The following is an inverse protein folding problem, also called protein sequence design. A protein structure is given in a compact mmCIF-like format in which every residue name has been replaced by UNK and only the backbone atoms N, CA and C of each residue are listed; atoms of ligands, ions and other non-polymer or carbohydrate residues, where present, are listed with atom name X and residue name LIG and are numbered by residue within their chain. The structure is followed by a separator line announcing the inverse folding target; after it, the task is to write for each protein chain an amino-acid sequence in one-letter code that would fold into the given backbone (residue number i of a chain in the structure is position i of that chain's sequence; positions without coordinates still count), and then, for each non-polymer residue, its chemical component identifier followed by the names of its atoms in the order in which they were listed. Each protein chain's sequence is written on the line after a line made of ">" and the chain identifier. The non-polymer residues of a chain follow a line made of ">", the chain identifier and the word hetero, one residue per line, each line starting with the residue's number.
data_IF_392999288973
#
_entry.id   IF_392999288973
#
_cell.length_a   1.000
_cell.length_b   1.000
_cell.length_c   1.000
_cell.angle_alpha   90.00
_cell.angle_beta   90.00
_cell.angle_gamma   90.00
#
_symmetry.space_group_name_H-M   'P 1'
#
loop_
_entity.id
_entity.type
_entity.pdbx_description
1 polymer ?
#
# COMPACT_ATOMS: atom_id res chain seq x y z
N UNK A 1 27.85 17.28 4.06
CA UNK A 1 26.65 16.31 3.84
C UNK A 1 27.62 15.08 3.34
N UNK A 2 27.18 14.14 3.76
CA UNK A 2 27.68 12.37 3.71
C UNK A 2 27.26 12.51 2.28
N UNK A 3 28.68 11.44 1.28
CA UNK A 3 28.49 11.14 0.46
C UNK A 3 27.19 10.13 0.23
N UNK A 4 26.39 10.67 -0.78
CA UNK A 4 25.27 9.16 -1.19
C UNK A 4 26.21 8.64 -2.35
N UNK A 5 26.12 7.38 -2.15
CA UNK A 5 26.69 6.40 -3.30
C UNK A 5 25.69 6.27 -4.31
N UNK A 6 25.89 5.73 -5.35
CA UNK A 6 24.71 5.15 -6.28
C UNK A 6 23.98 4.22 -5.55
N UNK A 7 24.91 2.94 -4.80
CA UNK A 7 23.97 2.11 -4.31
C UNK A 7 23.21 2.83 -3.23
N UNK A 8 22.92 3.54 -2.55
CA UNK A 8 22.18 3.66 -1.38
C UNK A 8 20.84 4.32 -2.32
N UNK A 9 21.02 5.24 -3.57
CA UNK A 9 20.01 6.02 -4.19
C UNK A 9 19.44 4.10 -5.13
N UNK A 10 20.19 3.58 -5.54
CA UNK A 10 18.82 2.09 -5.92
C UNK A 10 18.75 1.50 -4.79
N UNK A 11 19.10 1.00 -3.65
CA UNK A 11 18.56 0.67 -2.55
C UNK A 11 17.18 1.15 -1.97
N UNK A 12 17.26 2.21 -1.90
CA UNK A 12 16.23 3.64 -1.04
C UNK A 12 15.02 3.34 -2.17
N UNK A 13 15.24 3.53 -3.51
CA UNK A 13 13.75 3.12 -4.72
C UNK A 13 13.58 2.03 -4.40
N UNK A 14 14.84 1.13 -4.39
CA UNK A 14 13.98 -0.49 -4.46
C UNK A 14 13.00 -0.42 -3.25
N UNK A 15 13.50 -0.28 -1.90
CA UNK A 15 13.16 -0.57 -0.69
C UNK A 15 11.49 0.13 -0.72
N UNK A 16 11.35 1.85 -1.15
CA UNK A 16 10.28 2.20 -1.11
C UNK A 16 9.23 1.46 -2.09
N UNK A 17 9.73 1.24 -3.09
CA UNK A 17 8.48 0.43 -4.23
C UNK A 17 8.27 -0.63 -3.71
N UNK A 18 9.04 -1.64 -2.96
CA UNK A 18 8.69 -2.76 -2.24
C UNK A 18 7.83 -2.62 -1.13
N UNK A 19 7.54 -1.19 -0.04
CA UNK A 19 7.66 -1.16 0.54
C UNK A 19 5.78 -0.77 0.49
N UNK A 20 5.64 -0.01 -0.61
CA UNK A 20 4.46 0.41 -0.90
C UNK A 20 3.19 -0.54 -2.09
N UNK A 21 4.46 -1.29 -2.76
CA UNK A 21 3.56 -2.42 -3.15
C UNK A 21 2.57 -3.17 -2.31
N UNK A 22 2.89 -3.15 -1.12
CA UNK A 22 2.54 -4.36 0.33
C UNK A 22 1.50 -3.79 1.19
N UNK A 23 1.93 -2.38 1.45
CA UNK A 23 1.14 -2.03 2.53
C UNK A 23 0.89 -1.06 1.85
N UNK A 24 -0.80 -0.71 2.35
CA UNK A 24 -2.03 0.18 2.83
C UNK A 24 -1.29 1.73 3.99
N UNK A 25 -1.69 2.69 3.24
CA UNK A 25 -0.96 3.79 4.37
C UNK A 25 -2.12 3.48 5.21
N UNK A 26 -1.63 4.15 6.94
CA UNK A 26 -2.70 3.90 8.27
C UNK A 26 -4.09 4.73 7.61
N UNK A 27 -3.98 5.84 7.61
CA UNK A 27 -5.09 6.67 7.42
C UNK A 27 -5.52 6.12 6.72
N UNK A 28 -5.62 5.72 5.16
CA UNK A 28 -6.34 4.74 4.12
C UNK A 28 -7.12 3.72 5.00
N UNK A 29 -6.25 2.68 6.20
CA UNK A 29 -7.06 1.74 6.66
C UNK A 29 -7.87 1.90 7.58
N UNK A 30 -7.57 2.99 8.32
CA UNK A 30 -8.38 4.03 9.39
C UNK A 30 -9.70 4.06 8.46
N UNK A 31 -9.86 4.86 7.23
CA UNK A 31 -11.13 5.31 6.74
C UNK A 31 -11.42 4.36 6.12
N UNK A 32 -11.12 3.19 5.91
CA UNK A 32 -12.01 2.21 5.01
C UNK A 32 -12.27 1.35 6.26
N UNK A 33 -11.89 1.15 7.59
CA UNK A 33 -12.47 0.67 8.39
C UNK A 33 -13.83 1.14 8.63
N UNK A 34 -13.40 2.47 8.74
CA UNK A 34 -14.83 3.56 9.60
C UNK A 34 -15.95 3.49 8.12
N UNK A 35 -15.26 3.11 7.11
CA UNK A 35 -16.74 3.16 6.12
C UNK A 35 -17.07 2.17 6.03
N UNK A 36 -16.83 0.98 6.66
CA UNK A 36 -17.39 -0.55 6.82
C UNK A 36 -18.50 -0.59 8.27
N UNK A 37 -17.76 0.20 8.94
CA UNK A 37 -18.90 0.55 10.79
C UNK A 37 -19.91 1.58 10.03
N UNK A 38 -20.20 2.19 8.55
CA UNK A 38 -20.87 3.26 8.54
C UNK A 38 -21.90 2.54 7.37
N UNK A 39 -21.42 1.94 6.65
CA UNK A 39 -21.91 1.51 5.47
C UNK A 39 -23.61 0.36 5.75
N UNK A 40 -24.61 0.86 4.54
CA UNK A 40 -25.73 0.27 5.41
C UNK A 40 -25.73 -1.18 3.77
N UNK A 41 -25.47 -0.52 2.28
CA UNK A 41 -25.84 -1.58 1.49
C UNK A 41 -24.53 -2.88 1.49
N UNK A 42 -24.95 -4.26 1.56
CA UNK A 42 -24.53 -5.28 2.00
C UNK A 42 -23.48 -5.27 1.00
N UNK A 43 -24.22 -5.11 -0.29
CA UNK A 43 -22.51 -5.27 -1.48
C UNK A 43 -21.71 -4.59 -0.92
N UNK A 44 -21.98 -3.27 -0.70
CA UNK A 44 -20.70 -2.20 -0.49
C UNK A 44 -19.51 -2.77 0.39
N UNK A 45 -20.72 -3.19 1.69
CA UNK A 45 -19.84 -3.16 3.33
C UNK A 45 -19.42 -4.63 2.52
N UNK A 46 -19.37 -5.61 1.94
CA UNK A 46 -18.44 -6.92 1.69
C UNK A 46 -17.46 -6.25 0.25
N UNK A 47 -17.76 -5.56 -0.50
CA UNK A 47 -16.56 -5.14 -0.85
C UNK A 47 -15.50 -4.43 -0.02
N UNK A 48 -15.61 -3.45 1.09
CA UNK A 48 -14.45 -2.70 2.22
C UNK A 48 -14.49 -3.82 3.06
N UNK A 49 -15.10 -4.97 3.26
CA UNK A 49 -14.51 -6.24 3.76
C UNK A 49 -13.31 -7.16 3.37
N UNK A 50 -13.17 -6.92 1.90
CA UNK A 50 -12.69 -7.88 0.78
C UNK A 50 -11.49 -6.82 0.88
N UNK A 51 -11.47 -5.47 0.24
CA UNK A 51 -10.09 -4.72 0.56
C UNK A 51 -9.34 -4.66 1.49
N UNK A 52 -10.21 -4.63 2.83
CA UNK A 52 -9.60 -4.71 4.79
C UNK A 52 -8.86 -5.88 4.45
N UNK A 53 -9.82 -7.34 4.36
CA UNK A 53 -8.61 -8.31 4.27
C UNK A 53 -7.50 -8.30 3.37
N UNK A 54 -7.55 -7.97 1.53
CA UNK A 54 -6.60 -8.54 1.02
C UNK A 54 -5.43 -7.07 1.36
N UNK A 55 -5.68 -6.26 2.06
CA UNK A 55 -5.09 -5.12 2.71
C UNK A 55 -3.70 -6.07 3.25
N UNK A 56 -4.31 -6.68 4.46
CA UNK A 56 -3.75 -7.78 5.89
C UNK A 56 -2.84 -8.83 5.38
N UNK A 57 -3.81 -9.26 4.20
CA UNK A 57 -3.28 -10.54 3.59
C UNK A 57 -1.60 -9.92 2.81
N UNK A 58 -2.00 -8.89 2.07
CA UNK A 58 -0.92 -8.67 1.09
C UNK A 58 0.35 -7.88 2.02
N UNK A 59 0.65 -7.39 3.09
CA UNK A 59 1.21 -7.24 4.31
C UNK A 59 2.00 -8.23 4.64
N UNK A 60 0.95 -9.13 5.78
CA UNK A 60 1.50 -10.77 6.12
C UNK A 60 2.10 -11.42 4.94
N UNK A 61 2.16 -11.69 3.99
CA UNK A 61 2.42 -11.92 2.75
C UNK A 61 3.58 -11.52 1.81
N UNK A 62 4.28 -10.29 2.14
CA UNK A 62 4.77 -9.38 1.55
C UNK A 62 4.01 -9.93 -0.34
N UNK A 63 2.77 -9.71 -0.44
CA UNK A 63 2.38 -9.44 -1.89
C UNK A 63 1.79 -8.57 -2.42
N UNK A 64 2.11 -8.38 -3.80
CA UNK A 64 1.43 -6.84 -3.99
C UNK A 64 -0.21 -7.06 -4.30
N UNK A 65 -0.55 -5.48 -3.61
CA UNK A 65 -2.00 -5.90 -3.30
C UNK A 65 -2.70 -5.71 -4.43
N UNK A 66 -2.18 -5.35 -5.65
CA UNK A 66 -2.90 -5.31 -6.92
C UNK A 66 -2.27 -6.21 -7.68
N UNK A 67 -3.23 -6.61 -8.55
CA UNK A 67 -2.45 -7.59 -10.01
C UNK A 67 -1.51 -6.50 -10.83
N UNK A 68 -2.15 -5.32 -10.90
CA UNK A 68 -1.37 -3.77 -11.73
C UNK A 68 -0.70 -3.13 -10.48
N UNK A 69 0.71 -3.28 -10.78
CA UNK A 69 1.88 -2.39 -9.55
C UNK A 69 1.95 -1.41 -10.01
N UNK A 70 1.31 -0.61 -11.14
CA UNK A 70 1.07 0.93 -11.21
C UNK A 70 2.88 0.80 -12.16
N UNK A 71 2.99 2.42 -12.87
CA UNK A 71 4.05 2.89 -13.07
C UNK A 71 5.14 3.50 -12.31
N UNK A 72 6.06 3.26 -12.32
CA UNK A 72 7.02 3.76 -11.15
C UNK A 72 7.47 5.15 -11.50
N UNK A 73 6.67 5.75 -10.54
CA UNK A 73 6.94 7.66 -10.33
C UNK A 73 7.66 8.48 -9.09
N UNK A 74 9.12 8.76 -9.50
CA UNK A 74 9.69 9.63 -8.86
C UNK A 74 10.15 11.07 -9.17
N UNK A 75 9.95 11.73 -7.18
CA UNK A 75 10.28 12.86 -7.37
C UNK A 75 11.71 13.25 -6.88
N UNK A 76 12.26 13.10 -7.32
CA UNK A 76 14.07 14.29 -6.51
C UNK A 76 13.67 15.42 -6.39
N UNK A 77 14.77 15.94 -5.58
CA UNK A 77 15.07 17.43 -5.15
C UNK A 77 16.44 17.15 -4.92
#
# INVERSE_FOLDING_TARGET
>A
MPTIRQDDLIQSIADAFQFISYYHPRDFIQAMGRAYELEQGEAAKDSIAQILTNSRMCAEGKRPICQDTGIAVVFLK
#
